data_IF_445649319338
#
_entry.id   IF_445649319338
#
_cell.length_a   1.000
_cell.length_b   1.000
_cell.length_c   1.000
_cell.angle_alpha   90.00
_cell.angle_beta   90.00
_cell.angle_gamma   90.00
#
_symmetry.space_group_name_H-M   'P 1'
#
loop_
_entity.id
_entity.type
_entity.pdbx_description
1 polymer ?
#
# COMPACT_ATOMS: atom_id res chain seq x y z
N UNK A 1 -2.84 -22.23 -38.06
CA UNK A 1 -1.37 -20.89 -38.17
C UNK A 1 -1.86 -20.62 -36.58
N UNK A 2 -1.08 -21.27 -35.46
CA UNK A 2 -1.26 -20.93 -34.00
C UNK A 2 -1.08 -19.22 -33.64
N UNK A 3 -1.95 -18.58 -33.35
CA UNK A 3 -1.34 -17.11 -32.56
C UNK A 3 -1.37 -17.83 -30.96
N UNK A 4 -0.17 -18.01 -30.91
CA UNK A 4 -0.24 -18.23 -29.55
C UNK A 4 -0.22 -16.86 -29.01
N UNK A 5 -1.07 -16.56 -28.15
CA UNK A 5 -1.17 -15.12 -26.80
C UNK A 5 -0.25 -15.42 -26.27
N UNK A 6 1.20 -14.93 -26.21
CA UNK A 6 2.11 -15.02 -25.39
C UNK A 6 0.97 -14.03 -24.35
N UNK A 7 1.18 -15.61 -23.01
CA UNK A 7 0.46 -14.93 -21.77
C UNK A 7 1.40 -13.53 -21.00
N UNK A 8 0.37 -12.98 -21.10
CA UNK A 8 1.08 -11.61 -20.43
C UNK A 8 0.90 -11.64 -19.00
N UNK A 9 2.31 -12.19 -18.95
CA UNK A 9 2.55 -12.57 -17.10
C UNK A 9 2.23 -11.51 -16.56
N UNK A 10 0.97 -11.64 -16.33
CA UNK A 10 0.29 -10.77 -14.97
C UNK A 10 1.30 -11.14 -13.64
N UNK A 11 1.92 -10.33 -13.07
CA UNK A 11 2.26 -10.64 -11.72
C UNK A 11 1.80 -11.20 -10.82
N UNK A 12 0.89 -12.23 -10.95
CA UNK A 12 0.09 -13.60 -10.49
C UNK A 12 0.95 -13.70 -9.51
N UNK A 13 1.03 -14.07 -8.20
CA UNK A 13 1.60 -14.29 -6.93
C UNK A 13 2.88 -14.21 -6.33
N UNK A 14 3.28 -12.23 -7.59
CA UNK A 14 4.42 -12.08 -6.35
C UNK A 14 3.45 -11.11 -4.72
N UNK A 15 3.33 -11.76 -4.31
CA UNK A 15 3.10 -11.26 -2.98
C UNK A 15 3.87 -10.46 -2.59
N UNK A 16 3.39 -9.33 -2.03
CA UNK A 16 4.13 -8.14 -1.43
C UNK A 16 5.73 -8.59 -0.80
N UNK A 17 6.51 -9.46 -0.93
CA UNK A 17 7.90 -10.03 -0.66
C UNK A 17 8.61 -9.14 -1.85
N UNK A 18 8.31 -8.66 -2.87
CA UNK A 18 8.95 -8.09 -3.98
C UNK A 18 9.69 -6.54 -2.93
N UNK A 19 8.62 -6.42 -2.36
CA UNK A 19 8.87 -4.32 -1.56
C UNK A 19 10.16 -4.79 -0.06
N UNK A 20 10.21 -6.28 0.47
CA UNK A 20 11.19 -6.80 1.38
C UNK A 20 12.02 -7.36 1.53
N UNK A 21 11.98 -8.42 0.16
CA UNK A 21 13.03 -9.87 -0.28
C UNK A 21 14.16 -8.46 -0.85
N UNK A 22 14.06 -7.31 -1.44
CA UNK A 22 15.17 -6.70 -2.51
C UNK A 22 15.45 -5.35 -2.00
N UNK A 23 16.61 -4.94 -2.46
CA UNK A 23 17.56 -3.46 -1.85
C UNK A 23 16.82 -2.87 -1.40
N UNK A 24 16.66 -1.85 -0.58
CA UNK A 24 16.08 -0.71 -0.43
C UNK A 24 15.79 -0.13 -1.17
N UNK A 25 16.25 0.04 -2.26
CA UNK A 25 16.03 0.70 -3.99
C UNK A 25 15.12 0.73 -4.17
N UNK A 26 15.15 -0.90 -4.73
CA UNK A 26 14.41 -1.53 -5.68
C UNK A 26 12.53 -1.48 -4.88
N UNK A 27 12.89 -1.67 -3.35
CA UNK A 27 11.42 -1.46 -2.70
C UNK A 27 11.02 0.20 -2.74
N UNK A 28 12.20 1.07 -3.05
CA UNK A 28 11.15 2.43 -3.08
C UNK A 28 10.69 2.93 -4.49
N UNK A 29 11.68 2.05 -5.70
CA UNK A 29 11.15 2.26 -6.71
C UNK A 29 9.82 1.76 -7.15
N UNK A 30 9.36 0.70 -6.54
CA UNK A 30 8.40 -0.34 -6.20
C UNK A 30 7.21 0.75 -6.34
N UNK A 31 7.40 1.05 -5.02
CA UNK A 31 6.50 2.15 -3.79
C UNK A 31 5.98 3.35 -5.10
N UNK A 32 7.29 4.02 -5.20
CA UNK A 32 7.27 4.96 -6.79
C UNK A 32 5.96 4.68 -7.56
N UNK A 33 6.31 3.62 -8.32
CA UNK A 33 5.43 3.19 -9.20
C UNK A 33 3.32 2.89 -9.08
N UNK A 34 3.80 2.10 -7.53
CA UNK A 34 2.09 2.11 -6.66
C UNK A 34 1.67 3.59 -6.74
N UNK A 35 2.33 4.80 -6.16
CA UNK A 35 1.67 5.99 -6.01
C UNK A 35 1.96 6.06 -7.62
N UNK A 36 2.43 6.46 -8.56
CA UNK A 36 1.84 6.66 -9.96
C UNK A 36 0.53 6.22 -10.04
N UNK A 37 0.57 4.71 -10.37
CA UNK A 37 -0.65 3.95 -10.82
C UNK A 37 -1.54 4.43 -10.16
N UNK A 38 -1.60 4.92 -9.09
CA UNK A 38 -2.84 5.44 -7.53
C UNK A 38 -3.01 6.95 -8.23
N UNK A 39 -2.42 7.76 -8.65
CA UNK A 39 -2.46 9.07 -8.73
C UNK A 39 -3.40 8.49 -10.12
N UNK A 40 -3.05 7.89 -11.64
CA UNK A 40 -4.21 7.95 -12.37
C UNK A 40 -5.25 7.47 -11.96
N UNK A 41 -5.86 6.36 -11.12
CA UNK A 41 -6.82 5.75 -11.20
C UNK A 41 -7.56 7.21 -9.81
N UNK A 42 -7.10 7.99 -9.26
CA UNK A 42 -7.67 8.95 -8.35
C UNK A 42 -7.80 10.53 -9.22
N UNK A 43 -7.24 10.18 -10.44
CA UNK A 43 -7.80 11.60 -11.82
C UNK A 43 -9.32 10.75 -11.84
N UNK A 44 -9.66 10.00 -11.89
CA UNK A 44 -10.75 9.37 -13.01
C UNK A 44 -11.34 9.35 -11.48
N UNK A 45 -13.00 9.70 -12.04
CA UNK A 45 -14.10 10.11 -11.71
C UNK A 45 -15.15 9.23 -11.17
N UNK A 46 -15.14 8.79 -9.99
CA UNK A 46 -15.89 7.02 -9.78
C UNK A 46 -17.64 7.72 -10.05
N UNK A 47 -18.19 6.44 -11.00
CA UNK A 47 -19.14 6.37 -11.62
C UNK A 47 -19.91 5.39 -10.74
N UNK A 48 -19.22 4.30 -9.61
CA UNK A 48 -20.28 3.47 -9.14
C UNK A 48 -19.40 3.90 -7.28
N UNK A 49 -20.41 3.17 -6.68
CA UNK A 49 -19.91 2.90 -5.37
C UNK A 49 -18.82 2.39 -4.88
N UNK A 50 -18.56 0.95 -5.49
CA UNK A 50 -17.08 0.02 -6.20
C UNK A 50 -15.81 0.99 -6.45
N UNK A 51 -16.38 2.33 -7.40
CA UNK A 51 -14.97 2.33 -8.55
C UNK A 51 -15.12 3.60 -6.77
N UNK A 52 -15.71 4.45 -6.10
CA UNK A 52 -15.28 5.44 -5.06
C UNK A 52 -14.77 4.89 -4.36
N UNK A 53 -14.89 3.40 -3.57
CA UNK A 53 -14.13 2.21 -2.07
C UNK A 53 -12.74 2.27 -3.02
N UNK A 54 -12.30 2.05 -4.35
CA UNK A 54 -11.68 1.77 -5.00
C UNK A 54 -10.41 2.90 -5.58
N UNK A 55 -11.08 4.34 -5.53
CA UNK A 55 -9.90 5.69 -5.28
C UNK A 55 -9.86 6.10 -4.14
N UNK A 56 -10.75 5.94 -3.61
CA UNK A 56 -10.74 6.08 -1.75
C UNK A 56 -9.57 5.27 -1.42
N UNK A 57 -9.23 4.33 -1.32
CA UNK A 57 -8.36 3.66 -1.11
C UNK A 57 -7.21 3.64 -1.53
N UNK A 58 -6.95 4.00 -3.23
CA UNK A 58 -6.07 3.98 -3.85
C UNK A 58 -5.39 5.38 -3.38
N UNK A 59 -5.95 6.82 -2.89
CA UNK A 59 -5.50 7.81 -2.01
C UNK A 59 -5.37 7.50 -0.67
N UNK A 60 -5.55 6.43 -0.27
CA UNK A 60 -4.70 6.29 1.15
C UNK A 60 -3.51 6.05 0.90
N UNK A 61 -3.23 4.57 -0.13
CA UNK A 61 -2.01 4.38 -0.26
C UNK A 61 -0.77 5.07 -0.89
N UNK A 62 -1.56 6.19 -1.88
CA UNK A 62 -0.35 6.94 -2.33
C UNK A 62 0.41 7.73 -1.26
N UNK A 63 -1.01 8.37 -0.31
CA UNK A 63 -0.77 9.25 0.71
C UNK A 63 0.25 8.79 1.71
N UNK A 64 -0.35 7.39 2.22
CA UNK A 64 1.15 6.41 3.08
C UNK A 64 2.31 6.17 2.10
N UNK A 65 2.34 6.22 1.01
CA UNK A 65 3.90 6.51 0.75
C UNK A 65 4.53 7.41 0.66
N UNK A 66 4.12 8.70 0.88
CA UNK A 66 4.44 9.71 0.79
C UNK A 66 4.50 10.36 2.51
N UNK A 67 4.09 9.55 3.12
CA UNK A 67 4.51 9.94 4.70
C UNK A 67 5.71 10.08 5.04
N UNK A 68 6.05 10.77 5.79
CA UNK A 68 7.08 10.85 5.97
C UNK A 68 7.33 10.54 8.18
N UNK A 69 6.10 9.97 8.44
CA UNK A 69 6.36 10.18 10.14
C UNK A 69 5.29 8.36 10.07
N UNK A 70 5.41 7.82 11.20
CA UNK A 70 4.94 6.72 11.73
C UNK A 70 3.13 6.67 12.03
N UNK A 71 3.02 8.11 12.81
CA UNK A 71 1.71 8.78 13.22
C UNK A 71 0.59 9.40 11.99
N UNK A 72 1.82 9.80 10.76
CA UNK A 72 0.67 10.00 9.58
C UNK A 72 0.23 8.80 8.89
N UNK A 73 1.00 7.27 9.25
CA UNK A 73 1.09 6.26 8.22
C UNK A 73 -0.23 5.45 9.41
N UNK A 74 -0.23 5.49 10.97
CA UNK A 74 -1.22 5.14 11.51
C UNK A 74 -2.63 5.81 11.12
N UNK A 75 -2.95 7.37 11.22
CA UNK A 75 -4.02 8.32 10.26
C UNK A 75 -4.45 7.77 9.39
N UNK A 76 -3.55 7.59 8.64
CA UNK A 76 -4.47 6.61 7.12
C UNK A 76 -4.82 5.58 7.28
N UNK A 77 -4.13 4.61 7.76
CA UNK A 77 -4.57 3.04 8.26
C UNK A 77 -5.89 3.28 9.08
N UNK A 78 -5.93 3.74 9.75
CA UNK A 78 -7.48 3.73 10.74
C UNK A 78 -8.55 4.60 9.46
N UNK A 79 -8.01 5.46 8.55
CA UNK A 79 -9.08 6.04 7.50
C UNK A 79 -9.37 4.92 6.62
N UNK A 80 -8.18 4.47 6.40
CA UNK A 80 -8.53 2.72 5.49
C UNK A 80 -9.88 1.81 6.18
N UNK A 81 -9.44 1.74 7.28
CA UNK A 81 -10.15 0.77 8.22
C UNK A 81 -11.77 1.37 8.10
N UNK A 82 -11.65 2.61 8.62
CA UNK A 82 -13.29 3.28 8.56
C UNK A 82 -13.86 3.20 6.99
N UNK A 83 -12.86 3.61 6.07
CA UNK A 83 -13.78 3.43 4.60
C UNK A 83 -14.35 2.10 4.18
N UNK A 84 -13.61 1.26 4.71
CA UNK A 84 -14.12 -0.15 4.59
C UNK A 84 -15.08 -0.31 5.15
N UNK A 85 -14.99 -0.12 6.37
CA UNK A 85 -16.15 -0.31 7.44
C UNK A 85 -17.74 0.64 7.20
N UNK A 86 -18.02 1.43 6.21
CA UNK A 86 -18.21 2.14 5.78
C UNK A 86 -19.03 1.81 4.55
N UNK A 87 -18.31 0.91 3.34
CA UNK A 87 -18.63 0.48 2.10
C UNK A 87 -19.61 -0.30 2.43
N UNK A 88 -20.78 -0.35 1.55
CA UNK A 88 -22.11 -1.00 0.95
C UNK A 88 -22.13 -2.32 1.01
N UNK A 89 -22.44 -3.01 1.94
CA UNK A 89 -22.37 -4.62 2.18
C UNK A 89 -23.13 -5.12 0.68
N UNK A 90 -23.39 -3.82 -0.33
CA UNK A 90 -24.02 -4.93 -1.54
C UNK A 90 -22.92 -4.52 -2.91
N UNK A 91 -21.16 -4.60 -2.52
CA UNK A 91 -20.48 -4.29 -3.40
C UNK A 91 -19.89 -5.62 -3.88
N UNK A 92 -19.48 -5.71 -5.24
CA UNK A 92 -19.35 -7.10 -5.05
C UNK A 92 -17.97 -7.73 -4.55
N UNK A 93 -17.24 -8.58 -4.14
CA UNK A 93 -16.60 -9.76 -3.11
C UNK A 93 -15.06 -9.29 -3.59
N UNK A 94 -15.07 -8.93 -4.60
CA UNK A 94 -13.58 -8.81 -4.90
C UNK A 94 -13.24 -7.56 -5.61
N UNK A 95 -14.07 -6.13 -4.89
CA UNK A 95 -13.96 -5.06 -4.55
C UNK A 95 -13.91 -4.91 -2.99
N UNK A 96 -14.38 -5.57 -2.05
CA UNK A 96 -14.01 -5.61 -1.00
C UNK A 96 -13.12 -6.47 -0.34
N UNK A 97 -12.42 -7.58 -0.82
CA UNK A 97 -10.73 -8.11 -1.18
C UNK A 97 -10.02 -7.16 -1.12
N UNK A 98 -10.11 -6.39 -2.44
CA UNK A 98 -8.88 -5.47 -2.75
C UNK A 98 -8.90 -4.25 -1.34
N UNK A 99 -10.27 -3.85 -1.62
CA UNK A 99 -10.17 -2.91 -0.26
C UNK A 99 -9.30 -3.67 0.98
N UNK A 100 -9.56 -4.92 1.40
CA UNK A 100 -8.96 -5.29 2.66
C UNK A 100 -7.22 -5.80 2.32
N UNK A 101 -7.27 -5.96 1.19
CA UNK A 101 -5.59 -6.16 0.76
C UNK A 101 -5.13 -4.45 1.00
N UNK A 102 -5.41 -3.80 0.90
CA UNK A 102 -4.82 -2.46 0.29
C UNK A 102 -5.01 -2.11 2.38
N UNK A 103 -6.30 -2.23 2.75
CA UNK A 103 -5.84 -1.70 4.19
C UNK A 103 -4.97 -2.84 5.05
N UNK A 104 -4.40 -4.17 5.05
CA UNK A 104 -3.58 -5.07 5.28
C UNK A 104 -2.07 -4.26 4.83
N UNK A 105 -2.07 -3.64 3.78
CA UNK A 105 -0.65 -3.37 3.14
C UNK A 105 -0.50 -2.41 4.13
N UNK A 106 -1.30 -0.89 4.31
CA UNK A 106 -1.28 -0.08 4.95
C UNK A 106 -1.21 -0.97 6.33
N UNK A 107 -1.40 -1.77 6.88
CA UNK A 107 -0.57 -1.83 8.72
C UNK A 107 0.28 -2.07 8.56
N UNK A 108 1.33 -3.66 7.36
CA UNK A 108 2.59 -3.86 7.27
C UNK A 108 3.11 -2.64 7.14
N UNK A 109 2.82 -1.37 6.38
CA UNK A 109 3.66 -0.47 6.32
C UNK A 109 3.79 0.23 8.05
N UNK A 110 2.65 0.31 8.36
CA UNK A 110 2.95 1.24 9.51
C UNK A 110 3.60 0.08 10.97
N UNK A 111 3.50 -0.99 10.87
CA UNK A 111 4.34 -2.02 11.29
C UNK A 111 6.04 -1.70 11.10
N UNK A 112 6.25 -1.82 9.89
CA UNK A 112 7.71 -1.77 9.56
C UNK A 112 8.08 -0.45 9.99
N UNK A 113 7.36 1.11 9.57
CA UNK A 113 7.72 1.88 9.82
C UNK A 113 8.07 1.95 11.46
N UNK A 114 7.27 1.78 12.51
CA UNK A 114 7.32 1.31 13.46
C UNK A 114 8.77 1.08 13.87
N UNK A 115 8.56 -0.21 13.47
CA UNK A 115 9.95 -0.96 13.84
C UNK A 115 11.23 -0.54 13.64
N UNK A 116 10.82 0.46 12.14
CA UNK A 116 12.63 1.23 11.69
C UNK A 116 12.67 2.27 13.21
N UNK A 117 11.38 3.03 13.00
CA UNK A 117 11.84 4.66 14.29
C UNK A 117 12.54 3.35 15.72
N UNK A 118 12.14 2.30 16.41
CA UNK A 118 12.52 1.58 17.09
C UNK A 118 14.01 1.13 17.25
N UNK A 119 14.28 0.92 16.26
CA UNK A 119 16.03 0.23 16.02
C UNK A 119 16.64 1.74 16.01
N UNK A 120 16.54 2.57 15.74
CA UNK A 120 17.17 4.28 15.63
C UNK A 120 17.38 4.56 16.95
N UNK A 121 15.97 4.73 17.82
CA UNK A 121 16.51 4.91 19.09
C UNK A 121 17.46 3.87 19.88
N UNK A 122 17.16 2.56 19.94
CA UNK A 122 18.34 1.68 20.28
C UNK A 122 20.11 1.49 20.12
N UNK A 123 19.97 2.29 18.64
CA UNK A 123 21.12 2.50 18.32
C UNK A 123 22.16 3.92 18.49
N UNK A 124 21.22 4.34 18.93
CA UNK A 124 21.89 5.55 19.59
C UNK A 124 22.64 5.47 21.26
N UNK A 125 22.73 4.80 21.87
CA UNK A 125 23.34 4.10 23.35
C UNK A 125 24.48 3.43 23.55
N UNK A 126 25.05 3.45 22.23
CA UNK A 126 26.76 3.21 22.42
C UNK A 126 27.63 4.38 23.26
N UNK A 127 27.66 4.21 24.19
CA UNK A 127 29.11 5.42 24.46
C UNK A 127 30.35 4.53 24.22
N UNK A 128 30.86 5.78 23.21
CA UNK A 128 31.96 5.51 22.90
C UNK A 128 33.24 5.41 24.09
N UNK A 129 33.76 4.36 24.53
CA UNK A 129 34.37 4.30 25.99
C UNK A 129 35.92 4.60 25.49
N UNK A 130 36.52 5.47 25.86
CA UNK A 130 37.60 6.42 24.98
C UNK A 130 38.63 5.39 26.33
#
# INVERSE_FOLDING_TARGET
MLFALEEEEWAQEAGWDIAFRTSVADADAAWKLVALQADELIRVSPLSSSDLLLRRMAGLMKRAISATTVGAICDIHAKAMKCRLQASKALPTAVYDLAFEAEACLEQMFEHAHACEAHWVDGSILPLAA
#
